data_IF_463370412925
#
_entry.id   IF_463370412925
#
_cell.length_a   1.000
_cell.length_b   1.000
_cell.length_c   1.000
_cell.angle_alpha   90.00
_cell.angle_beta   90.00
_cell.angle_gamma   90.00
#
_symmetry.space_group_name_H-M   'P 1'
#
loop_
_entity.id
_entity.type
_entity.pdbx_description
1 polymer ?
#
# COMPACT_ATOMS: atom_id res chain seq x y z
N UNK A 1 -6.36 4.35 11.78
CA UNK A 1 -6.96 3.76 9.80
C UNK A 1 -7.42 5.09 9.49
N UNK A 2 -7.04 5.77 8.09
CA UNK A 2 -7.62 6.25 8.11
C UNK A 2 -9.32 6.00 6.78
N UNK A 3 -9.96 7.36 6.49
CA UNK A 3 -11.26 6.89 5.76
C UNK A 3 -11.55 8.05 5.46
N UNK A 4 -12.06 8.51 4.41
CA UNK A 4 -12.04 8.61 2.54
C UNK A 4 -10.79 9.48 2.07
N UNK A 5 -11.19 9.84 0.98
CA UNK A 5 -10.25 10.16 -0.43
C UNK A 5 -9.29 11.43 0.46
N UNK A 6 -10.04 12.38 1.01
CA UNK A 6 -9.49 13.41 1.38
C UNK A 6 -8.16 13.57 2.67
N UNK A 7 -8.51 12.75 3.86
CA UNK A 7 -7.73 12.18 4.60
C UNK A 7 -6.42 11.14 4.38
N UNK A 8 -7.13 10.22 3.25
CA UNK A 8 -5.98 9.44 2.54
C UNK A 8 -5.30 10.47 1.78
N UNK A 9 -5.40 11.01 1.26
CA UNK A 9 -4.66 11.96 -0.08
C UNK A 9 -3.32 12.69 1.36
N UNK A 10 -3.88 13.55 2.68
CA UNK A 10 -3.27 14.60 3.67
C UNK A 10 -2.46 13.20 4.10
N UNK A 11 -2.88 12.18 4.09
CA UNK A 11 -1.70 10.94 4.85
C UNK A 11 -0.25 10.79 3.91
N UNK A 12 -0.87 10.58 2.56
CA UNK A 12 0.25 10.21 1.30
C UNK A 12 0.95 11.10 1.17
N UNK A 13 0.83 12.59 1.13
CA UNK A 13 1.09 13.76 0.84
C UNK A 13 2.51 13.81 1.79
N UNK A 14 1.77 14.14 3.14
CA UNK A 14 2.78 14.17 4.25
C UNK A 14 4.12 13.05 4.15
N UNK A 15 3.39 11.37 4.08
CA UNK A 15 4.55 10.94 4.09
C UNK A 15 5.14 10.24 2.78
N UNK A 16 4.85 11.38 1.30
CA UNK A 16 6.21 11.63 0.37
C UNK A 16 6.99 12.61 0.64
N UNK A 17 5.79 13.61 1.26
CA UNK A 17 7.18 15.11 1.41
C UNK A 17 8.12 14.51 2.32
N UNK A 18 8.23 13.93 2.80
CA UNK A 18 8.99 13.03 4.05
C UNK A 18 10.14 12.38 3.50
N UNK A 19 9.72 11.70 2.22
CA UNK A 19 10.86 10.88 1.96
C UNK A 19 10.71 11.34 -0.05
N UNK A 20 11.36 12.02 -0.17
CA UNK A 20 10.93 12.99 -1.42
C UNK A 20 11.58 11.23 -2.69
N UNK A 21 12.44 11.03 -2.01
CA UNK A 21 13.04 10.05 -3.50
C UNK A 21 12.64 8.87 -3.27
N UNK A 22 11.25 8.55 -2.49
CA UNK A 22 10.86 6.84 -2.51
C UNK A 22 10.62 6.13 -3.35
N UNK A 23 11.50 5.24 -3.74
CA UNK A 23 11.53 4.02 -4.74
C UNK A 23 10.40 2.57 -4.16
N UNK A 24 10.16 1.88 -4.59
CA UNK A 24 9.39 0.85 -4.70
C UNK A 24 9.76 -0.43 -5.19
N UNK A 25 10.78 -1.63 -5.00
CA UNK A 25 10.85 -3.04 -5.83
C UNK A 25 9.57 -3.51 -5.49
N UNK A 26 9.11 -3.78 -6.41
CA UNK A 26 7.87 -5.03 -6.52
C UNK A 26 8.72 -5.99 -6.78
N UNK A 27 8.19 -6.66 -6.03
CA UNK A 27 8.66 -8.55 -5.37
C UNK A 27 7.82 -9.22 -6.36
N UNK A 28 6.39 -8.70 -6.21
CA UNK A 28 5.40 -9.74 -6.89
C UNK A 28 3.84 -9.32 -6.69
N UNK A 29 3.02 -9.70 -7.61
CA UNK A 29 1.54 -9.17 -7.92
C UNK A 29 0.67 -10.22 -7.55
N UNK A 30 -0.07 -10.48 -7.23
CA UNK A 30 -1.14 -12.18 -6.61
C UNK A 30 -2.78 -10.98 -6.40
N UNK A 31 -3.41 -11.92 -7.44
CA UNK A 31 -4.57 -11.69 -8.26
C UNK A 31 -5.74 -12.60 -6.99
N UNK A 32 -6.53 -12.10 -6.86
CA UNK A 32 -7.51 -12.92 -5.94
C UNK A 32 -8.64 -12.40 -6.71
N UNK A 33 -10.16 -12.38 -6.46
CA UNK A 33 -11.59 -12.85 -6.82
C UNK A 33 -11.50 -10.93 -7.00
N UNK A 34 -11.94 -10.69 -5.85
CA UNK A 34 -11.74 -8.81 -5.82
C UNK A 34 -10.91 -8.08 -4.52
N UNK A 35 -9.50 -8.70 -4.72
CA UNK A 35 -8.59 -8.96 -3.92
C UNK A 35 -7.22 -8.86 -4.97
N UNK A 36 -6.19 -7.31 -4.68
CA UNK A 36 -4.98 -7.73 -5.03
C UNK A 36 -3.95 -7.66 -4.09
N UNK A 37 -3.10 -8.32 -4.00
CA UNK A 37 -1.92 -7.86 -3.45
C UNK A 37 -0.50 -7.59 -4.21
N UNK A 38 -0.23 -6.46 -3.73
CA UNK A 38 1.13 -6.05 -4.20
C UNK A 38 2.07 -6.22 -2.98
N UNK A 39 3.32 -7.38 -3.04
CA UNK A 39 4.49 -6.77 -2.49
C UNK A 39 5.71 -6.26 -2.95
N UNK A 40 5.92 -5.60 -2.06
CA UNK A 40 7.19 -4.45 -2.72
C UNK A 40 8.62 -4.56 -1.31
N UNK A 41 9.19 -3.91 -1.68
CA UNK A 41 10.60 -3.41 -0.82
C UNK A 41 10.24 -2.17 -1.05
N UNK A 42 10.02 -1.46 0.50
CA UNK A 42 10.15 0.47 0.53
C UNK A 42 11.32 0.53 0.49
N UNK A 43 11.28 1.84 0.96
CA UNK A 43 12.95 2.34 0.68
C UNK A 43 13.34 2.01 1.80
N UNK A 44 13.51 1.49 3.00
CA UNK A 44 14.03 0.86 3.73
C UNK A 44 14.55 -0.44 3.81
N UNK A 45 14.44 -1.19 2.65
CA UNK A 45 14.65 -2.38 2.30
C UNK A 45 12.98 -3.65 2.96
N UNK A 46 12.29 -2.82 3.81
CA UNK A 46 11.82 -3.74 4.51
C UNK A 46 10.17 -4.71 3.46
N UNK A 47 10.21 -5.36 3.50
CA UNK A 47 9.22 -6.09 2.83
C UNK A 47 7.46 -5.98 3.28
N UNK A 48 6.91 -5.10 2.46
CA UNK A 48 5.76 -4.69 2.62
C UNK A 48 4.48 -5.45 1.61
N UNK A 49 2.99 -5.83 1.95
CA UNK A 49 2.13 -6.07 1.18
C UNK A 49 1.38 -5.05 1.38
N UNK A 50 0.72 -4.35 0.12
CA UNK A 50 -0.13 -3.79 0.18
C UNK A 50 -1.77 -4.60 -0.57
N UNK A 51 -3.02 -4.54 0.28
CA UNK A 51 -3.68 -5.25 -0.03
C UNK A 51 -4.70 -4.68 -0.48
N UNK A 52 -5.80 -4.19 -1.40
CA UNK A 52 -6.65 -3.44 -1.80
C UNK A 52 -7.67 -4.38 -2.21
N UNK A 53 -9.28 -3.94 -1.41
CA UNK A 53 -9.99 -4.87 -2.35
C UNK A 53 -10.91 -3.88 -2.54
N UNK A 54 -11.38 -4.31 -3.50
CA UNK A 54 -12.05 -3.52 -4.84
C UNK A 54 -13.77 -3.83 -5.23
N UNK A 55 -14.69 -2.93 -5.47
CA UNK A 55 -15.48 -3.24 -5.48
C UNK A 55 -15.87 -2.43 -7.27
N UNK A 56 -16.17 -3.41 -8.03
CA UNK A 56 -15.94 -3.74 -8.96
C UNK A 56 -14.43 -2.93 -9.68
N UNK A 57 -14.42 -1.77 -10.46
CA UNK A 57 -13.50 -1.34 -10.60
C UNK A 57 -12.57 -0.32 -10.14
N UNK A 58 -12.93 -0.15 -8.73
CA UNK A 58 -12.15 0.83 -7.61
C UNK A 58 -12.32 0.48 -6.54
N UNK A 59 -11.22 0.92 -5.78
CA UNK A 59 -10.53 0.26 -4.48
C UNK A 59 -11.01 1.08 -3.30
N UNK A 60 -12.14 -0.25 -2.66
CA UNK A 60 -13.34 0.57 -1.69
C UNK A 60 -12.46 0.31 -0.56
N UNK A 61 -11.26 0.08 0.01
CA UNK A 61 -10.18 -0.37 0.94
C UNK A 61 -9.29 -0.92 1.06
N UNK A 62 -8.31 -0.39 1.87
CA UNK A 62 -6.66 -1.45 1.70
C UNK A 62 -6.18 -1.57 2.96
N UNK A 63 -4.86 -2.55 3.12
CA UNK A 63 -4.46 -2.85 3.90
C UNK A 63 -2.91 -2.32 3.82
N UNK A 64 -2.29 -2.03 4.40
CA UNK A 64 -0.72 -1.83 3.96
C UNK A 64 -0.14 -2.89 5.59
N UNK A 65 0.46 -3.72 5.21
CA UNK A 65 0.66 -5.19 5.95
C UNK A 65 2.14 -5.47 5.84
N UNK A 66 3.05 -4.86 7.09
CA UNK A 66 4.57 -5.19 7.27
C UNK A 66 5.16 -6.83 7.72
N UNK A 67 5.97 -7.33 7.24
CA UNK A 67 6.61 -8.24 7.37
C UNK A 67 6.73 -8.50 9.30
N UNK A 68 6.38 -9.21 9.78
CA UNK A 68 6.03 -9.00 11.35
C UNK A 68 6.88 -10.04 11.61
N UNK A 69 8.06 -9.04 12.88
CA UNK A 69 9.10 -10.34 13.57
C UNK A 69 8.60 -10.82 14.13
N UNK A 70 9.41 -12.31 13.96
CA UNK A 70 8.90 -13.32 14.76
C UNK A 70 9.99 -13.41 16.10
#
# INVERSE_FOLDING_TARGET
>A
MVHGKAALRQYWCAALEAVPDSHFDIVGVYRGVSTLVINYRNQKGGLVCEVPEFDGAVVRRGHGTYLGHR
#
